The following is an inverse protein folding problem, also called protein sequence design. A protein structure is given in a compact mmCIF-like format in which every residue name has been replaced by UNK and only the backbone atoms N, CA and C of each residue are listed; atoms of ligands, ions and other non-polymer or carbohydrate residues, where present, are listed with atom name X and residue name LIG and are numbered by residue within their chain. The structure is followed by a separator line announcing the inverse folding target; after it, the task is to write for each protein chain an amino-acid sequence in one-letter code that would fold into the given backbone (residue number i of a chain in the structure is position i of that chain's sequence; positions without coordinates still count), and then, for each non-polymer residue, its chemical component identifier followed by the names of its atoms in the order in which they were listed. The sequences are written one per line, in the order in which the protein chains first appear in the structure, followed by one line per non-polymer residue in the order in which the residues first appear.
data_IF_543106816804
#
_entry.id   IF_543106816804
#
_cell.length_a   1.000
_cell.length_b   1.000
_cell.length_c   1.000
_cell.angle_alpha   90.00
_cell.angle_beta   90.00
_cell.angle_gamma   90.00
#
_symmetry.space_group_name_H-M   'P 1'
#
loop_
_entity.id
_entity.type
_entity.pdbx_description
1 polymer ?
#
# COMPACT_ATOMS: atom_id res chain seq x y z
N UNK A 1 -22.66 -4.24 6.07
CA UNK A 1 -21.94 -4.23 4.90
C UNK A 1 -21.09 -5.42 4.34
N UNK A 2 -20.56 -6.28 3.31
CA UNK A 2 -19.76 -6.98 2.69
C UNK A 2 -18.47 -6.16 3.08
N UNK A 3 -17.40 -6.76 3.65
CA UNK A 3 -16.43 -6.24 3.88
C UNK A 3 -15.45 -6.85 2.59
N UNK A 4 -14.91 -5.65 1.87
CA UNK A 4 -14.21 -6.18 0.33
C UNK A 4 -13.04 -5.23 0.31
N UNK A 5 -11.73 -5.76 0.20
CA UNK A 5 -10.09 -4.87 0.45
C UNK A 5 -10.19 -5.39 -1.35
N UNK A 6 -9.53 -4.66 -1.40
CA UNK A 6 -8.53 -4.02 -3.05
C UNK A 6 -6.87 -3.64 -2.19
N UNK A 7 -6.09 -4.52 -2.53
CA UNK A 7 -4.69 -4.70 -2.17
C UNK A 7 -3.41 -3.88 -3.15
N UNK A 8 -3.53 -3.19 -3.79
CA UNK A 8 -2.38 -2.60 -4.54
C UNK A 8 -1.25 -3.67 -4.35
N UNK A 9 -0.10 -4.21 -5.44
CA UNK A 9 1.31 -4.80 -5.50
C UNK A 9 1.15 -5.66 -4.17
N UNK A 10 -0.04 -6.68 -4.15
CA UNK A 10 0.24 -7.85 -3.58
C UNK A 10 -0.16 -9.02 -2.99
N UNK A 11 0.87 -9.10 -4.49
CA UNK A 11 1.30 -10.78 -4.40
C UNK A 11 2.91 -10.66 -4.00
N UNK A 12 3.69 -9.92 -3.50
CA UNK A 12 5.05 -10.08 -2.40
C UNK A 12 4.98 -9.28 -1.48
N UNK A 13 5.73 -9.69 -0.40
CA UNK A 13 6.27 -8.18 0.26
C UNK A 13 5.33 -7.56 1.55
N UNK A 14 5.53 -6.63 1.95
CA UNK A 14 3.99 -6.17 2.67
C UNK A 14 2.78 -6.47 2.48
N UNK A 15 2.27 -5.84 1.10
CA UNK A 15 1.11 -6.49 0.07
C UNK A 15 0.54 -7.59 0.68
N UNK A 16 1.37 -8.52 0.31
CA UNK A 16 0.95 -10.02 0.41
C UNK A 16 0.83 -9.97 2.16
N UNK A 17 1.46 -9.46 3.22
CA UNK A 17 0.81 -9.66 4.49
C UNK A 17 -0.25 -9.22 4.82
N UNK A 18 -0.12 -7.84 4.21
CA UNK A 18 -1.99 -6.62 4.04
C UNK A 18 -2.63 -7.94 4.00
N UNK A 19 -2.88 -8.24 2.37
CA UNK A 19 -3.85 -9.22 1.90
C UNK A 19 -4.05 -10.34 3.13
N UNK A 20 -3.24 -11.09 3.23
CA UNK A 20 -3.15 -12.34 4.64
C UNK A 20 -3.84 -11.82 5.93
N UNK A 21 -3.75 -10.60 6.43
CA UNK A 21 -4.17 -10.45 7.61
C UNK A 21 -5.82 -9.59 7.69
N UNK A 22 -5.72 -8.77 6.48
CA UNK A 22 -7.45 -8.76 5.74
C UNK A 22 -8.40 -9.46 5.83
N UNK A 23 -7.77 -10.68 5.24
CA UNK A 23 -8.55 -11.67 4.72
C UNK A 23 -8.82 -12.82 6.54
N UNK A 24 -7.79 -12.68 7.06
CA UNK A 24 -8.02 -13.15 8.42
C UNK A 24 -9.29 -12.28 9.55
N UNK A 25 -9.41 -11.16 9.17
CA UNK A 25 -10.08 -9.86 9.58
C UNK A 25 -11.34 -10.04 9.08
N UNK A 26 -11.76 -11.13 8.16
CA UNK A 26 -12.64 -10.91 8.05
C UNK A 26 -13.79 -10.14 6.32
N UNK A 27 -12.14 -10.06 6.04
CA UNK A 27 -12.52 -9.06 4.39
C UNK A 27 -12.39 -10.18 3.43
N UNK A 28 -13.18 -10.29 2.25
CA UNK A 28 -13.02 -10.60 0.91
C UNK A 28 -11.86 -9.49 0.11
N UNK A 29 -10.78 -10.19 -0.18
CA UNK A 29 -9.58 -9.97 -0.63
C UNK A 29 -9.53 -9.81 -2.11
N UNK A 30 -8.78 -9.04 -2.95
CA UNK A 30 -8.34 -9.03 -4.18
C UNK A 30 -7.43 -8.40 -3.90
N UNK A 31 -5.94 -9.17 -4.56
CA UNK A 31 -4.85 -9.19 -4.49
C UNK A 31 -4.57 -8.45 -6.03
N UNK A 32 -3.88 -7.72 -6.36
CA UNK A 32 -3.48 -6.94 -7.61
C UNK A 32 -1.82 -7.41 -7.79
N UNK A 33 -1.65 -7.53 -8.93
CA UNK A 33 -0.11 -7.76 -9.20
C UNK A 33 0.20 -7.09 -10.53
N UNK A 34 1.45 -6.90 -11.02
CA UNK A 34 1.78 -6.86 -12.91
C UNK A 34 2.26 -7.65 -13.53
N UNK A 35 3.44 -8.51 -12.80
CA UNK A 35 4.65 -9.22 -13.10
C UNK A 35 4.38 -10.91 -12.33
N UNK A 36 4.15 -11.34 -11.25
CA UNK A 36 4.21 -12.06 -10.29
C UNK A 36 2.79 -12.80 -10.01
N UNK A 37 2.51 -13.14 -10.98
CA UNK A 37 0.93 -13.54 -11.33
C UNK A 37 0.80 -15.38 -10.73
N UNK A 38 1.72 -16.13 -10.68
CA UNK A 38 2.20 -17.50 -9.69
C UNK A 38 2.00 -17.06 -8.47
N UNK A 39 2.73 -16.19 -7.76
CA UNK A 39 2.71 -15.68 -6.18
C UNK A 39 1.16 -15.07 -6.17
N UNK A 40 0.60 -14.62 -6.99
CA UNK A 40 -0.65 -13.82 -6.93
C UNK A 40 -1.75 -15.35 -6.62
N UNK A 41 -2.03 -16.44 -7.50
CA UNK A 41 -2.67 -17.28 -7.58
C UNK A 41 -2.27 -18.13 -6.20
N UNK A 42 -0.82 -17.92 -5.88
CA UNK A 42 -0.22 -19.14 -4.61
C UNK A 42 -0.90 -18.72 -3.58
N UNK A 43 -0.93 -17.06 -3.62
CA UNK A 43 -1.69 -16.49 -2.36
C UNK A 43 -3.21 -16.69 -2.50
N UNK A 44 -4.21 -16.54 -3.46
CA UNK A 44 -5.32 -16.78 -3.76
C UNK A 44 -5.67 -18.73 -2.74
N UNK A 45 -5.07 -19.59 -3.40
CA UNK A 45 -5.22 -21.04 -3.41
C UNK A 45 -5.25 -21.08 -1.93
N UNK A 46 -4.01 -20.18 -1.38
CA UNK A 46 -3.79 -20.49 0.05
C UNK A 46 -4.95 -20.34 1.37
N UNK A 47 -5.35 -18.98 0.87
CA UNK A 47 -6.29 -18.15 1.28
C UNK A 47 -7.76 -18.54 1.33
N UNK A 48 -8.29 -19.37 0.11
CA UNK A 48 -9.19 -20.17 -0.35
C UNK A 48 -9.45 -21.71 0.71
N UNK A 49 -7.98 -22.26 0.73
CA UNK A 49 -8.06 -22.92 1.49
C UNK A 49 -8.33 -23.02 3.16
N UNK A 50 -8.13 -21.86 3.48
CA UNK A 50 -8.27 -21.24 4.45
C UNK A 50 -9.84 -20.49 5.04
N UNK A 51 -10.50 -20.64 3.45
CA UNK A 51 -12.07 -20.11 4.08
C UNK A 51 -12.54 -18.79 3.64
N UNK A 52 -11.23 -18.14 2.87
CA UNK A 52 -11.21 -16.70 2.67
C UNK A 52 -12.30 -16.18 1.36
N UNK A 53 -12.80 -15.61 1.15
CA UNK A 53 -13.55 -14.99 -0.25
C UNK A 53 -11.73 -14.31 -1.03
N UNK A 54 -12.00 -14.54 -2.06
CA UNK A 54 -10.75 -14.07 -2.73
C UNK A 54 -10.37 -14.22 -3.89
N UNK A 55 -10.17 -13.35 -4.56
CA UNK A 55 -9.53 -13.24 -5.71
C UNK A 55 -8.12 -12.54 -6.10
N UNK A 56 -7.70 -12.73 -7.62
CA UNK A 56 -6.48 -11.86 -7.90
C UNK A 56 -6.94 -10.91 -9.02
N UNK A 57 -6.13 -9.99 -9.37
CA UNK A 57 -6.47 -9.58 -11.13
C UNK A 57 -4.67 -9.09 -11.17
N UNK A 58 -4.69 -9.03 -12.74
CA UNK A 58 -4.11 -8.33 -13.30
C UNK A 58 -4.04 -6.52 -13.97
N UNK A 59 -3.13 -5.85 -13.05
CA UNK A 59 -3.46 -4.44 -13.67
C UNK A 59 -2.05 -3.77 -13.15
N UNK A 60 -1.98 -2.99 -13.69
CA UNK A 60 -0.67 -1.92 -13.76
C UNK A 60 -1.57 -0.33 -13.00
N UNK A 61 -1.50 -0.20 -11.82
CA UNK A 61 -1.65 1.27 -11.02
C UNK A 61 -1.76 2.30 -11.96
N UNK A 62 -0.78 2.28 -12.88
CA UNK A 62 -0.40 3.56 -13.54
C UNK A 62 -1.56 3.65 -14.82
N UNK A 63 -1.81 2.57 -14.93
CA UNK A 63 -2.92 2.50 -16.69
C UNK A 63 -4.56 2.68 -15.89
N UNK A 64 -5.00 4.49 -15.68
CA UNK A 64 -6.53 4.13 -15.47
C UNK A 64 -7.41 3.56 -15.60
N UNK A 65 -7.37 2.72 -17.01
CA UNK A 65 -7.94 1.95 -17.75
C UNK A 65 -8.34 0.65 -17.30
N UNK A 66 -6.99 -0.12 -16.94
CA UNK A 66 -6.81 -1.28 -16.18
C UNK A 66 -7.63 -1.76 -14.73
N UNK A 67 -6.82 -0.06 -14.46
CA UNK A 67 -7.44 0.36 -12.82
C UNK A 67 -9.10 -0.08 -12.45
N UNK A 68 -9.49 0.76 -13.70
CA UNK A 68 -11.24 0.86 -14.16
C UNK A 68 -11.82 -0.73 -14.14
N UNK A 69 -11.07 -1.44 -15.08
CA UNK A 69 -11.75 -3.09 -15.30
C UNK A 69 -11.56 -3.77 -14.27
N UNK A 70 -10.02 -3.45 -13.12
CA UNK A 70 -9.89 -3.98 -11.79
C UNK A 70 -11.21 -3.83 -10.88
N UNK A 71 -11.32 -2.56 -10.85
CA UNK A 71 -12.25 -2.63 -9.51
C UNK A 71 -13.77 -3.38 -10.36
N UNK A 72 -14.27 -3.05 -11.77
CA UNK A 72 -15.42 -3.56 -11.53
C UNK A 72 -15.29 -5.34 -11.92
N UNK A 73 -13.87 -5.28 -12.33
CA UNK A 73 -14.05 -6.91 -11.50
C UNK A 73 -14.08 -7.33 -10.32
N UNK A 74 -13.74 -6.38 -9.68
CA UNK A 74 -14.04 -6.50 -8.24
C UNK A 74 -15.33 -6.68 -7.33
N UNK A 75 -15.72 -5.87 -8.31
CA UNK A 75 -17.59 -5.32 -8.06
C UNK A 75 -18.50 -6.47 -8.27
N UNK A 76 -18.13 -7.15 -9.44
CA UNK A 76 -19.16 -8.26 -9.87
C UNK A 76 -18.67 -9.36 -8.92
N UNK A 77 -17.39 -9.65 -8.94
CA UNK A 77 -17.19 -11.00 -8.36
C UNK A 77 -17.13 -10.98 -6.45
N UNK A 78 -16.50 -10.05 -5.96
CA UNK A 78 -16.67 -9.98 -4.38
C UNK A 78 -18.06 -8.86 -4.14
N UNK A 79 -17.92 -7.94 -4.80
CA UNK A 79 -18.94 -6.66 -3.92
C UNK A 79 -17.94 -5.51 -3.96
N UNK A 80 -18.51 -4.64 -3.37
CA UNK A 80 -17.79 -2.97 -3.67
C UNK A 80 -17.02 -3.06 -2.67
N UNK A 81 -15.97 -2.21 -3.34
CA UNK A 81 -14.47 -2.09 -2.46
C UNK A 81 -15.05 -1.05 -1.45
N UNK A 82 -14.83 -2.11 0.43
CA UNK A 82 -15.00 -1.01 1.21
C UNK A 82 -13.78 -0.21 1.80
N UNK A 83 -12.20 -1.37 1.38
CA UNK A 83 -11.48 -1.09 1.86
C UNK A 83 -10.23 -1.20 0.67
N UNK A 84 -9.46 -0.14 0.84
CA UNK A 84 -8.40 0.29 -0.59
C UNK A 84 -7.38 0.55 0.20
N UNK A 85 -6.44 -0.28 -0.07
CA UNK A 85 -4.90 0.03 0.38
C UNK A 85 -3.65 0.05 -0.83
N UNK A 86 -3.34 1.64 -0.96
CA UNK A 86 -2.64 1.69 -1.82
C UNK A 86 -1.17 1.21 -1.24
N UNK A 87 -0.55 0.10 -1.69
CA UNK A 87 0.35 -0.64 -1.08
C UNK A 87 1.66 -0.60 -2.57
N UNK A 88 1.55 -0.40 -3.63
CA UNK A 88 1.54 -0.89 -4.94
C UNK A 88 3.17 0.33 -5.17
N UNK A 89 4.39 -0.05 -5.69
CA UNK A 89 5.27 1.03 -5.47
C UNK A 89 6.66 0.24 -6.00
N UNK A 90 7.27 1.43 -6.53
CA UNK A 90 8.19 0.83 -6.93
C UNK A 90 9.91 1.47 -6.46
N UNK A 91 11.17 1.57 -6.25
CA UNK A 91 12.03 2.12 -5.48
C UNK A 91 13.40 1.59 -6.75
N UNK A 92 13.94 2.07 -6.83
CA UNK A 92 15.53 2.12 -7.54
C UNK A 92 16.79 3.30 -7.10
N UNK A 93 17.86 2.98 -6.60
CA UNK A 93 18.81 3.76 -6.15
C UNK A 93 19.07 4.13 -6.97
N UNK A 94 19.31 5.93 -7.47
CA UNK A 94 19.87 6.24 -8.21
C UNK A 94 20.68 7.78 -8.02
N UNK A 95 21.70 8.35 -8.35
CA UNK A 95 22.19 9.34 -7.77
C UNK A 95 21.56 10.57 -8.81
N UNK A 96 20.84 11.85 -8.19
CA UNK A 96 20.09 12.71 -9.07
C UNK A 96 20.49 13.03 -10.50
N UNK A 97 21.72 13.49 -10.57
CA UNK A 97 23.16 13.78 -11.55
C UNK A 97 22.58 12.46 -12.37
N UNK A 98 22.72 11.36 -12.35
CA UNK A 98 22.22 9.99 -13.35
C UNK A 98 20.77 9.75 -13.70
N UNK A 99 20.06 9.96 -13.26
CA UNK A 99 18.33 10.12 -13.36
C UNK A 99 17.99 10.23 -14.52
N UNK A 100 17.50 9.47 -15.47
CA UNK A 100 16.59 9.53 -16.56
C UNK A 100 15.32 10.22 -16.46
N UNK A 101 14.83 10.85 -17.34
CA UNK A 101 13.63 11.52 -17.04
C UNK A 101 12.23 10.15 -17.09
N UNK A 102 13.09 9.43 -18.29
CA UNK A 102 11.93 8.53 -18.08
C UNK A 102 11.53 7.76 -16.62
N UNK A 103 12.77 7.18 -16.15
CA UNK A 103 12.77 6.97 -14.58
C UNK A 103 12.28 7.96 -13.72
N UNK A 104 12.12 9.06 -13.80
CA UNK A 104 11.73 10.38 -13.15
C UNK A 104 9.71 10.06 -13.31
N UNK A 105 9.72 10.28 -14.77
CA UNK A 105 8.40 9.74 -14.69
C UNK A 105 7.87 8.79 -14.59
N UNK A 106 7.83 7.13 -14.73
CA UNK A 106 7.88 6.07 -14.27
C UNK A 106 7.50 5.84 -13.06
N UNK A 107 8.35 6.30 -11.95
CA UNK A 107 8.43 6.65 -10.49
C UNK A 107 7.30 7.36 -10.20
N UNK A 108 6.96 8.13 -10.57
CA UNK A 108 5.76 9.20 -10.38
C UNK A 108 4.43 8.46 -10.55
N UNK A 109 4.38 7.94 -12.30
CA UNK A 109 3.10 7.17 -12.38
C UNK A 109 2.97 6.41 -11.66
N UNK A 110 3.76 5.54 -11.01
CA UNK A 110 3.58 3.85 -10.03
C UNK A 110 3.12 4.58 -8.98
N UNK A 111 4.02 5.26 -8.24
CA UNK A 111 3.69 5.67 -6.93
C UNK A 111 2.44 6.46 -6.20
N UNK A 112 2.74 7.77 -7.08
CA UNK A 112 1.98 8.54 -7.31
C UNK A 112 -0.18 8.46 -8.00
N UNK A 113 0.32 8.61 -9.28
CA UNK A 113 -0.66 8.17 -10.38
C UNK A 113 -1.18 6.71 -9.71
N UNK A 114 -0.64 6.09 -9.79
CA UNK A 114 -1.57 4.96 -9.36
C UNK A 114 -2.27 4.76 -8.08
N UNK A 115 -2.11 5.38 -6.92
CA UNK A 115 -2.95 5.76 -5.88
C UNK A 115 -4.19 6.97 -6.55
N UNK A 116 -3.95 7.80 -7.52
CA UNK A 116 -4.85 8.67 -7.91
C UNK A 116 -6.02 7.56 -8.66
N UNK A 117 -5.66 6.82 -9.58
CA UNK A 117 -6.31 6.02 -10.43
C UNK A 117 -7.56 5.11 -9.27
N UNK A 118 -6.19 4.55 -8.26
CA UNK A 118 -7.32 3.39 -7.31
C UNK A 118 -8.62 4.09 -6.41
N UNK A 119 -7.79 5.01 -6.20
CA UNK A 119 -8.85 6.11 -5.59
C UNK A 119 -10.10 6.52 -6.50
N UNK A 120 -10.01 6.88 -7.33
CA UNK A 120 -10.76 7.96 -8.35
C UNK A 120 -11.74 6.51 -8.69
N UNK A 121 -11.04 5.27 -9.18
CA UNK A 121 -12.09 3.74 -9.68
C UNK A 121 -13.16 3.41 -8.34
N UNK A 122 -12.33 3.54 -6.98
CA UNK A 122 -13.41 3.32 -5.51
C UNK A 122 -14.37 4.24 -5.19
N UNK A 123 -13.56 5.51 -5.17
CA UNK A 123 -14.51 6.59 -4.48
C UNK A 123 -15.65 6.53 -4.68
N UNK A 124 -16.47 6.97 -5.90
CA UNK A 124 -17.74 7.07 -6.13
C UNK A 124 -18.78 5.87 -5.01
N UNK A 125 -18.21 4.88 -5.46
CA UNK A 125 -19.30 4.15 -4.45
C UNK A 125 -19.01 4.28 -2.67
N UNK A 126 -18.00 4.32 -2.36
CA UNK A 126 -17.63 4.58 -0.91
C UNK A 126 -18.27 6.08 -0.76
N UNK A 127 -18.89 7.26 -1.56
CA UNK A 127 -19.24 8.74 -1.73
C UNK A 127 -20.76 7.97 -1.59
N UNK A 128 -21.02 7.35 -2.70
CA UNK A 128 -22.20 6.83 -2.13
C UNK A 128 -22.90 6.46 -1.24
N UNK A 129 -22.20 5.09 -0.22
CA UNK A 129 -22.51 4.56 1.30
C UNK A 129 -22.34 5.26 1.86
N UNK A 130 -21.27 7.02 2.02
CA UNK A 130 -21.46 7.27 3.28
C UNK A 130 -19.76 6.49 4.04
N UNK A 131 -19.25 5.70 3.35
CA UNK A 131 -18.27 4.80 4.34
C UNK A 131 -17.37 4.23 3.28
N UNK A 132 -16.22 4.08 4.00
CA UNK A 132 -15.29 3.98 3.29
C UNK A 132 -13.86 4.04 4.17
N UNK A 133 -12.82 3.59 3.67
CA UNK A 133 -11.27 3.43 4.23
C UNK A 133 -10.05 2.98 3.31
N UNK A 134 -9.57 4.44 3.13
CA UNK A 134 -8.17 4.12 1.83
C UNK A 134 -7.48 4.40 3.46
N UNK A 135 -6.03 3.61 2.78
CA UNK A 135 -4.68 3.91 3.52
C UNK A 135 -3.45 3.42 2.58
N UNK A 136 -3.03 4.87 2.77
CA UNK A 136 -1.35 4.46 1.52
C UNK A 136 -0.51 4.37 2.24
N UNK A 137 -0.10 3.81 0.98
CA UNK A 137 1.18 3.24 2.01
C UNK A 137 2.76 4.43 1.57
N UNK A 138 3.42 5.19 2.41
CA UNK A 138 4.18 6.23 2.24
C UNK A 138 5.31 5.47 2.55
N UNK A 139 6.39 6.32 3.49
CA UNK A 139 7.83 5.23 3.68
C UNK A 139 8.40 6.56 4.76
N UNK A 140 9.42 5.96 5.30
CA UNK A 140 10.17 6.98 6.06
C UNK A 140 10.64 8.03 5.83
N UNK A 141 11.11 8.08 4.70
CA UNK A 141 11.72 8.36 2.93
C UNK A 141 10.85 9.68 2.51
N UNK A 142 8.96 9.17 2.93
CA UNK A 142 7.95 9.88 2.48
C UNK A 142 8.12 11.33 3.90
N UNK A 143 8.77 11.17 4.60
CA UNK A 143 9.00 12.09 5.96
C UNK A 143 10.32 13.04 6.07
N UNK A 144 11.34 12.48 5.65
CA UNK A 144 12.93 12.54 5.23
C UNK A 144 13.05 12.34 4.22
N UNK A 145 14.67 13.76 3.67
CA UNK A 145 15.01 12.80 2.64
C UNK A 145 16.31 11.75 2.47
N UNK A 146 16.61 11.09 1.34
CA UNK A 146 17.37 10.19 1.38
C UNK A 146 18.45 10.04 0.30
N UNK A 147 19.81 10.45 0.42
CA UNK A 147 20.43 9.94 -0.94
C UNK A 147 20.30 9.06 -1.36
N UNK A 148 20.57 8.94 -2.83
CA UNK A 148 19.82 7.96 -3.76
C UNK A 148 18.66 7.80 -3.88
N UNK A 149 17.77 8.27 -3.07
CA UNK A 149 16.32 7.93 -3.36
C UNK A 149 15.29 9.08 -3.45
N UNK A 150 16.19 10.40 -4.33
CA UNK A 150 15.33 11.58 -4.33
C UNK A 150 13.77 11.54 -5.27
N UNK A 151 13.82 10.55 -6.36
CA UNK A 151 12.26 10.44 -7.15
C UNK A 151 11.52 9.78 -5.99
N UNK A 152 12.11 8.88 -5.21
CA UNK A 152 11.27 8.12 -4.53
C UNK A 152 10.96 8.73 -3.38
N UNK A 153 11.70 9.46 -2.38
CA UNK A 153 11.04 10.51 -1.54
C UNK A 153 10.27 11.46 -1.73
N UNK A 154 10.11 12.10 -2.94
CA UNK A 154 9.35 13.16 -3.86
C UNK A 154 7.86 12.52 -3.49
N UNK A 155 8.15 11.45 -4.14
CA UNK A 155 6.74 10.52 -4.66
C UNK A 155 5.98 10.18 -3.14
N UNK A 156 6.90 9.38 -1.89
CA UNK A 156 6.19 9.19 -0.76
C UNK A 156 6.18 10.33 0.06
N UNK A 157 6.59 11.57 -0.42
CA UNK A 157 6.07 12.92 0.45
C UNK A 157 5.07 13.44 -0.30
N UNK A 158 4.31 13.55 -1.48
CA UNK A 158 3.27 13.45 -2.32
C UNK A 158 2.40 12.69 -1.39
N UNK A 159 2.46 11.80 -1.51
CA UNK A 159 1.23 10.40 -1.26
C UNK A 159 0.66 11.29 0.95
N UNK A 160 1.91 11.27 1.45
CA UNK A 160 1.15 12.22 2.47
C UNK A 160 0.96 13.45 1.93
N UNK A 161 0.63 14.37 1.47
CA UNK A 161 -0.19 15.29 1.00
C UNK A 161 -1.40 15.18 0.52
N UNK A 162 -1.22 13.52 -0.26
CA UNK A 162 -2.70 13.30 -1.02
C UNK A 162 -3.84 12.87 -0.21
N UNK A 163 -2.91 12.05 0.85
CA UNK A 163 -3.56 11.22 2.47
C UNK A 163 -4.27 12.57 3.29
N UNK A 164 -3.15 13.57 3.39
CA UNK A 164 -4.35 14.65 4.81
C UNK A 164 -4.79 15.67 3.75
N UNK A 165 -5.12 15.93 2.62
CA UNK A 165 -5.55 16.74 1.64
C UNK A 165 -7.21 16.21 1.63
N UNK A 166 -7.35 14.36 0.57
CA UNK A 166 -8.34 13.85 1.06
C UNK A 166 -9.06 13.37 2.17
N UNK A 167 -8.38 13.56 3.29
CA UNK A 167 -9.34 13.25 4.85
C UNK A 167 -9.48 14.63 5.05
N UNK A 168 -9.02 15.90 4.84
CA UNK A 168 -10.38 16.60 5.01
C UNK A 168 -11.53 17.13 4.38
N UNK A 169 -11.39 16.66 2.69
CA UNK A 169 -12.09 16.67 1.70
C UNK A 169 -13.66 15.25 2.14
N UNK A 170 -13.28 14.32 2.66
CA UNK A 170 -13.83 13.26 2.68
C UNK A 170 -14.41 13.19 4.18
N UNK A 171 -13.81 13.60 5.17
CA UNK A 171 -14.36 13.53 6.16
C UNK A 171 -15.74 13.23 6.78
N UNK A 172 -15.99 14.59 6.14
CA UNK A 172 -18.20 14.86 6.52
C UNK A 172 -18.54 13.60 5.85
N UNK A 173 -17.91 12.82 5.00
CA UNK A 173 -18.80 11.76 4.06
C UNK A 173 -18.39 10.20 4.94
N UNK A 174 -18.17 10.49 6.05
CA UNK A 174 -17.43 8.90 6.48
C UNK A 174 -16.62 8.27 6.36
N UNK A 175 -15.33 8.41 5.01
CA UNK A 175 -14.47 8.01 4.45
C UNK A 175 -13.24 8.53 5.09
N UNK A 176 -12.64 7.47 5.47
CA UNK A 176 -11.19 7.72 6.20
C UNK A 176 -10.00 7.74 5.49
N UNK A 177 -9.39 8.77 4.98
CA UNK A 177 -8.06 8.18 4.57
C UNK A 177 -6.75 8.54 5.66
N UNK A 178 -5.89 7.64 5.63
CA UNK A 178 -5.01 7.30 6.27
C UNK A 178 -3.53 7.15 5.82
N UNK A 179 -2.15 6.97 6.40
CA UNK A 179 -0.84 6.70 5.33
C UNK A 179 -0.42 5.75 6.55
N UNK A 180 0.19 4.74 6.40
CA UNK A 180 1.10 4.65 7.17
C UNK A 180 2.55 4.40 6.20
N UNK A 181 3.60 4.87 6.96
CA UNK A 181 5.28 4.94 6.67
C UNK A 181 6.16 3.62 7.03
N UNK A 182 6.19 2.82 6.56
CA UNK A 182 7.04 1.64 6.91
C UNK A 182 8.70 2.21 6.82
N UNK A 183 9.56 1.83 7.80
CA UNK A 183 11.04 1.57 8.06
C UNK A 183 11.32 1.25 7.54
N UNK A 184 12.73 0.33 7.33
CA UNK A 184 13.32 -1.06 6.77
C UNK A 184 12.43 -2.11 7.19
N UNK A 185 11.81 -2.70 5.83
CA UNK A 185 10.79 -3.41 5.99
C UNK A 185 11.65 -5.08 5.12
N UNK A 186 12.08 -6.28 6.12
CA UNK A 186 12.63 -7.08 5.18
C UNK A 186 11.29 -7.59 4.17
N UNK A 187 11.88 -7.14 2.72
CA UNK A 187 11.51 -8.01 1.89
C UNK A 187 12.32 -8.13 0.60
N UNK A 188 11.68 -8.24 -0.58
CA UNK A 188 12.70 -8.46 -1.77
C UNK A 188 13.19 -7.11 -2.50
N UNK A 189 12.74 -5.84 -1.80
CA UNK A 189 12.49 -4.97 -2.15
C UNK A 189 14.15 -4.43 -1.42
N UNK A 190 14.68 -4.69 -0.20
CA UNK A 190 15.49 -4.37 0.59
C UNK A 190 16.74 -5.54 0.42
N UNK A 191 16.33 -6.39 0.16
CA UNK A 191 17.54 -7.68 -0.30
C UNK A 191 18.25 -7.35 -1.38
N UNK A 192 17.97 -7.04 -2.11
CA UNK A 192 19.00 -6.30 -3.38
C UNK A 192 20.30 -5.60 -2.48
N UNK A 193 20.20 -5.41 -1.10
CA UNK A 193 21.29 -4.08 -0.76
C UNK A 193 22.20 -4.96 -0.22
N UNK A 194 22.18 -6.33 -0.24
CA UNK A 194 23.24 -7.04 0.06
C UNK A 194 23.10 -7.27 2.38
N UNK A 195 23.49 -8.87 2.47
CA UNK A 195 23.44 -9.07 4.21
C UNK A 195 24.15 -8.11 4.67
N UNK A 196 25.61 -7.76 4.60
CA UNK A 196 26.12 -6.03 5.23
C UNK A 196 25.23 -5.61 6.04
N UNK A 197 24.49 -5.26 4.38
CA UNK A 197 24.28 -3.36 4.61
C UNK A 197 22.58 -4.12 5.37
N UNK A 198 22.05 -4.84 5.29
CA UNK A 198 20.59 -4.85 6.15
C UNK A 198 21.40 -5.58 7.64
N UNK A 199 22.34 -5.93 7.35
CA UNK A 199 22.55 -6.29 8.96
C UNK A 199 22.89 -4.75 9.42
N UNK A 200 23.82 -3.83 8.91
CA UNK A 200 24.46 -2.35 9.01
C UNK A 200 23.12 -1.87 9.73
N UNK A 201 21.67 -1.59 9.11
CA UNK A 201 20.66 -1.07 8.94
C UNK A 201 19.51 -1.57 10.12
N UNK A 202 20.17 -3.40 10.34
CA UNK A 202 19.08 -3.22 11.94
C UNK A 202 19.99 -3.16 13.03
N UNK A 203 21.42 -3.15 13.16
CA UNK A 203 21.79 -2.46 13.82
C UNK A 203 21.67 -0.93 14.30
N UNK A 204 21.06 0.03 13.13
CA UNK A 204 21.06 1.16 13.13
C UNK A 204 19.38 1.51 13.72
N UNK A 205 18.67 0.67 13.47
CA UNK A 205 16.96 -0.11 13.97
C UNK A 205 17.40 0.25 15.63
N UNK A 206 16.63 1.01 16.59
CA UNK A 206 16.61 1.04 17.91
C UNK A 206 15.88 -0.43 18.21
N UNK A 207 14.78 -0.78 17.66
CA UNK A 207 14.62 -2.25 17.79
C UNK A 207 14.82 -3.42 17.70
N UNK A 208 16.51 -3.04 17.39
CA UNK A 208 17.68 -4.11 17.13
C UNK A 208 17.58 -5.51 15.96
N UNK A 209 16.59 -5.06 15.18
CA UNK A 209 16.08 -5.59 13.97
C UNK A 209 15.27 -4.69 12.53
N UNK A 210 15.80 -5.58 11.74
CA UNK A 210 14.67 -5.19 10.08
C UNK A 210 13.03 -5.32 10.68
N UNK A 211 11.86 -4.33 10.33
CA UNK A 211 10.18 -4.91 10.19
C UNK A 211 10.57 -5.93 9.17
N UNK A 212 9.36 -6.43 9.68
CA UNK A 212 8.64 -7.79 9.15
C UNK A 212 7.75 -7.01 8.25
N UNK A 213 6.87 -7.46 6.97
CA UNK A 213 5.88 -7.15 6.35
C UNK A 213 4.59 -7.34 7.11
N UNK A 214 4.63 -8.38 8.34
CA UNK A 214 3.62 -8.74 9.33
C UNK A 214 3.33 -7.40 10.48
N UNK A 215 4.52 -7.01 10.77
CA UNK A 215 4.52 -5.13 11.30
C UNK A 215 3.33 -4.19 10.91
N UNK A 216 3.61 -3.93 9.58
CA UNK A 216 2.95 -3.44 8.76
C UNK A 216 1.61 -3.47 8.74
N UNK A 217 1.42 -4.90 8.11
CA UNK A 217 -0.10 -5.36 7.95
C UNK A 217 -0.66 -5.24 9.20
N UNK A 218 -0.09 -5.52 10.56
CA UNK A 218 -0.91 -5.33 11.64
C UNK A 218 -1.03 -3.63 12.28
N UNK A 219 -0.64 -3.02 11.76
CA UNK A 219 -0.79 -1.17 11.67
C UNK A 219 -1.84 -1.16 10.64
N UNK A 220 -2.28 -1.58 9.40
CA UNK A 220 -3.06 -1.24 8.26
C UNK A 220 -4.47 -2.41 9.03
N UNK A 221 -3.82 -3.42 9.46
CA UNK A 221 -5.25 -3.78 9.95
C UNK A 221 -5.66 -3.31 10.99
N UNK A 222 -5.53 -2.39 11.84
CA UNK A 222 -5.74 -1.68 13.27
C UNK A 222 -6.54 -0.33 12.58
N UNK A 223 -5.84 0.06 11.06
CA UNK A 223 -6.42 1.52 10.42
C UNK A 223 -7.70 1.04 9.67
N UNK A 224 -8.01 0.17 9.46
CA UNK A 224 -8.96 -0.62 8.90
C UNK A 224 -10.28 -0.71 9.52
N UNK A 225 -10.00 -0.98 11.03
CA UNK A 225 -11.03 -1.63 11.66
C UNK A 225 -11.73 -0.30 12.48
N UNK A 226 -13.11 -0.44 13.35
CA UNK A 226 -13.42 0.29 14.00
C UNK A 226 -13.10 1.01 14.86
N UNK A 227 -11.87 0.19 15.71
CA UNK A 227 -11.44 1.05 17.03
C UNK A 227 -10.24 2.31 16.23
N UNK A 228 -9.92 2.36 14.90
CA UNK A 228 -9.70 3.73 14.19
C UNK A 228 -11.04 4.39 13.68
N UNK A 229 -12.13 4.66 14.09
CA UNK A 229 -13.09 5.48 13.75
C UNK A 229 -12.79 6.99 13.60
N UNK A 230 -11.94 7.00 14.98
CA UNK A 230 -11.70 8.96 14.97
C UNK A 230 -10.40 9.06 14.35
N UNK A 231 -9.80 8.15 13.75
CA UNK A 231 -8.60 8.10 13.39
C UNK A 231 -8.87 8.79 12.09
N UNK A 232 -7.86 10.06 11.30
CA UNK A 232 -8.38 9.94 9.71
C UNK A 232 -7.06 11.42 9.72
N UNK A 233 -6.48 10.98 8.42
CA UNK A 233 -5.52 12.10 7.96
C UNK A 233 -4.17 12.01 8.59
N UNK A 234 -4.35 10.81 9.68
CA UNK A 234 -2.77 10.40 10.21
C UNK A 234 -1.43 9.92 9.17
N UNK A 235 -0.70 10.42 9.20
CA UNK A 235 0.74 8.86 9.27
C UNK A 235 1.25 8.18 10.57
N UNK A 236 0.90 7.42 10.02
CA UNK A 236 1.50 6.14 11.34
C UNK A 236 3.12 5.77 10.63
N UNK A 237 4.31 6.39 11.66
CA UNK A 237 5.23 5.82 11.38
C UNK A 237 5.64 4.17 12.07
N UNK A 238 5.77 3.30 11.09
CA UNK A 238 5.97 2.01 11.70
C UNK A 238 7.73 1.14 11.13
N UNK A 239 8.47 2.00 12.11
CA UNK A 239 9.99 1.90 11.71
C UNK A 239 11.26 1.21 12.80
N UNK A 240 10.47 1.06 14.00
CA UNK A 240 11.23 0.44 15.24
C UNK A 240 12.00 1.69 15.83
N UNK A 241 11.79 3.01 15.28
CA UNK A 241 12.55 3.87 16.05
C UNK A 241 13.93 4.47 15.16
N UNK A 242 13.70 4.09 13.88
CA UNK A 242 14.95 4.31 13.24
C UNK A 242 15.07 5.70 12.68
N UNK A 243 13.81 6.52 12.75
CA UNK A 243 14.03 8.42 12.11
C UNK A 243 14.06 8.32 13.71
N UNK A 244 14.98 9.65 13.91
CA UNK A 244 14.79 10.35 15.70
C UNK A 244 14.14 11.51 14.82
#
# INVERSE_FOLDING_TARGET
MKKVALITGSSRGIGRAEAIKLAHDGYAVCINCVEREDKAQELVDMLRSNGCETMWYKADVSDSTAVKQMVAAIEEKLGAVTLLVNNAGIAKQCLFQDMTEDYWRHIFDVNLNGAFNTIQAVLPHMLHEHSGCIINTSSIWGQHGASCEVAYSATKHAIIGLTRSLAQELAPTNIRVNCVAPGVIDTDMVQVLGEETLAALAEDTPAGRLGRPEDIAAVVSFLASDAASFITGQVITSDGGFMK
#
